data_IF_676800156050
#
_entry.id   IF_676800156050
#
_cell.length_a   1.000
_cell.length_b   1.000
_cell.length_c   1.000
_cell.angle_alpha   90.00
_cell.angle_beta   90.00
_cell.angle_gamma   90.00
#
_symmetry.space_group_name_H-M   'P 1'
#
loop_
_entity.id
_entity.type
_entity.pdbx_description
1 polymer ?
#
# COMPACT_ATOMS: atom_id res chain seq x y z
N UNK A 1 -4.40 -2.12 20.24
CA UNK A 1 -3.23 -3.23 19.56
C UNK A 1 -2.26 -3.00 18.07
N UNK A 2 -2.97 -3.14 17.20
CA UNK A 2 -2.36 -2.95 15.82
C UNK A 2 -1.22 -1.76 15.85
N UNK A 3 -2.35 -0.75 16.14
CA UNK A 3 -1.18 0.88 15.99
C UNK A 3 -0.38 0.63 17.05
N UNK A 4 0.21 -0.15 17.83
CA UNK A 4 1.08 -0.27 18.65
C UNK A 4 2.36 -0.92 17.89
N UNK A 5 1.54 -1.98 17.63
CA UNK A 5 2.90 -2.99 16.76
C UNK A 5 3.25 -2.09 15.29
N UNK A 6 2.40 -1.24 15.05
CA UNK A 6 3.16 -0.78 13.92
C UNK A 6 3.82 0.39 13.89
N UNK A 7 3.58 0.56 14.78
CA UNK A 7 4.71 1.90 15.61
C UNK A 7 6.16 1.35 15.83
N UNK A 8 5.90 0.03 16.52
CA UNK A 8 7.63 -0.63 17.05
C UNK A 8 8.11 -0.77 15.22
N UNK A 9 7.34 -1.52 14.20
CA UNK A 9 7.61 -2.03 13.30
C UNK A 9 8.31 -0.90 12.48
N UNK A 10 7.68 0.41 12.22
CA UNK A 10 8.22 1.64 11.55
C UNK A 10 9.52 1.74 11.93
N UNK A 11 9.93 1.68 13.29
CA UNK A 11 11.38 2.32 13.85
C UNK A 11 12.47 1.47 12.45
N UNK A 12 12.22 -0.13 12.46
CA UNK A 12 12.96 -0.97 11.86
C UNK A 12 12.73 -0.44 10.28
N UNK A 13 12.02 -0.06 9.83
CA UNK A 13 11.87 0.47 8.38
C UNK A 13 12.54 1.58 7.81
N UNK A 14 13.01 1.58 6.65
CA UNK A 14 13.55 2.28 6.15
C UNK A 14 12.63 3.53 4.68
N UNK A 15 11.71 2.51 4.31
CA UNK A 15 10.82 2.79 3.58
C UNK A 15 9.30 2.49 3.85
N UNK A 16 7.88 3.46 3.41
CA UNK A 16 6.61 2.83 3.66
C UNK A 16 6.20 2.84 2.37
N UNK A 17 5.79 1.57 2.27
CA UNK A 17 4.99 1.61 0.50
C UNK A 17 3.28 1.07 1.20
N UNK A 18 2.94 2.46 0.69
CA UNK A 18 1.04 2.37 0.96
C UNK A 18 0.32 2.02 -0.44
N UNK A 19 -0.58 1.03 -0.12
CA UNK A 19 -1.49 0.79 -1.34
C UNK A 19 -2.44 1.42 -1.41
N UNK A 20 -3.02 1.77 -2.69
CA UNK A 20 -4.41 2.37 -2.40
C UNK A 20 -4.95 1.84 -4.07
N UNK A 21 -6.46 1.84 -3.94
CA UNK A 21 -6.95 1.56 -4.92
C UNK A 21 -7.01 2.93 -5.94
N UNK A 22 -6.77 2.53 -7.30
CA UNK A 22 -7.06 3.83 -8.07
C UNK A 22 -8.23 4.45 -8.34
N UNK A 23 -9.27 3.31 -8.17
CA UNK A 23 -10.83 4.04 -8.24
C UNK A 23 -11.52 4.81 -7.31
N UNK A 24 -10.60 5.19 -5.99
CA UNK A 24 -11.01 5.72 -4.78
C UNK A 24 -9.28 6.11 -4.13
N UNK A 25 -8.79 6.88 -4.63
CA UNK A 25 -7.46 7.11 -4.04
C UNK A 25 -7.52 7.45 -2.76
N UNK A 26 -8.38 8.32 -2.50
CA UNK A 26 -8.22 9.39 -1.57
C UNK A 26 -8.98 8.41 -0.16
N UNK A 27 -9.83 7.72 -0.97
CA UNK A 27 -10.85 7.19 0.28
C UNK A 27 -10.18 5.42 0.92
N UNK A 28 -8.96 5.20 0.10
CA UNK A 28 -8.29 3.87 0.05
C UNK A 28 -7.43 3.84 0.57
N UNK A 29 -7.00 5.50 1.23
CA UNK A 29 -5.51 6.19 1.96
C UNK A 29 -5.79 5.85 3.07
N UNK A 30 -5.08 5.06 4.18
CA UNK A 30 -5.13 5.36 5.57
C UNK A 30 -4.97 6.55 6.26
N UNK A 31 -5.02 7.47 6.93
CA UNK A 31 -4.90 8.54 7.09
C UNK A 31 -3.81 8.27 8.54
N UNK A 32 -4.24 7.48 9.16
CA UNK A 32 -3.23 6.66 10.26
C UNK A 32 -1.55 6.31 10.12
N UNK A 33 -1.64 6.41 8.48
CA UNK A 33 -0.33 6.00 8.64
C UNK A 33 0.74 7.21 8.34
N UNK A 34 0.08 8.56 7.45
CA UNK A 34 0.60 9.79 7.58
C UNK A 34 1.15 10.14 9.13
N UNK A 35 0.72 10.06 9.88
CA UNK A 35 1.05 10.43 11.80
C UNK A 35 2.20 9.38 11.85
N UNK A 36 1.60 8.17 11.87
CA UNK A 36 2.86 6.92 12.09
C UNK A 36 3.85 7.27 11.17
N UNK A 37 3.96 7.35 9.82
CA UNK A 37 5.14 7.30 9.44
C UNK A 37 5.96 8.92 8.65
N UNK A 38 5.69 9.50 9.96
CA UNK A 38 6.81 10.46 10.24
C UNK A 38 8.33 10.40 10.12
N UNK A 39 8.54 11.03 9.42
CA UNK A 39 10.22 10.75 8.84
C UNK A 39 10.42 10.48 8.28
N UNK A 40 9.77 9.32 7.82
CA UNK A 40 10.13 8.36 6.26
C UNK A 40 9.94 8.21 4.80
N UNK A 41 10.31 7.87 4.13
CA UNK A 41 10.56 7.71 2.91
C UNK A 41 8.74 7.04 2.31
N UNK A 42 8.36 7.89 1.69
CA UNK A 42 6.90 7.12 1.23
C UNK A 42 6.82 7.31 -0.15
N UNK A 43 5.87 5.78 -0.12
CA UNK A 43 5.46 5.51 -1.52
C UNK A 43 4.24 5.53 -1.70
N UNK A 44 3.33 5.68 -2.68
CA UNK A 44 2.19 5.67 -2.88
C UNK A 44 2.07 4.98 -4.13
N UNK A 45 1.30 3.44 -4.51
CA UNK A 45 1.35 2.53 -5.11
C UNK A 45 -0.26 2.37 -5.39
N UNK A 46 -0.67 3.06 -6.89
CA UNK A 46 -2.02 3.43 -7.27
C UNK A 46 -2.38 2.12 -7.92
N UNK A 47 -2.92 0.85 -7.01
CA UNK A 47 -2.98 -0.34 -7.66
C UNK A 47 -4.31 -0.89 -8.45
N UNK A 48 -4.73 -1.34 -9.48
CA UNK A 48 -5.79 -1.39 -9.93
C UNK A 48 -6.02 -0.44 -10.82
N UNK A 49 -5.15 0.09 -11.59
CA UNK A 49 -4.98 1.32 -12.30
C UNK A 49 -5.97 0.88 -13.83
N UNK A 50 -6.31 -0.39 -13.91
CA UNK A 50 -6.54 -0.64 -15.29
C UNK A 50 -8.25 -0.78 -14.77
N UNK A 51 -8.51 -0.26 -13.98
CA UNK A 51 -10.30 -0.45 -13.15
C UNK A 51 -10.67 1.24 -13.03
N UNK A 52 -9.98 2.35 -13.74
CA UNK A 52 -9.74 3.26 -13.02
C UNK A 52 -9.47 4.28 -14.85
N UNK A 53 -10.23 5.59 -14.58
CA UNK A 53 -9.85 6.86 -15.53
C UNK A 53 -8.69 7.06 -15.97
N UNK A 54 -7.72 6.71 -16.59
CA UNK A 54 -6.63 7.52 -16.77
C UNK A 54 -6.61 8.47 -16.57
N UNK A 55 -7.26 9.38 -17.28
CA UNK A 55 -7.15 11.36 -17.13
C UNK A 55 -7.10 11.38 -15.16
N UNK A 56 -8.20 11.07 -14.23
CA UNK A 56 -8.59 11.43 -13.97
C UNK A 56 -7.45 10.45 -12.21
N UNK A 57 -6.96 9.40 -13.21
CA UNK A 57 -5.47 8.72 -11.86
C UNK A 57 -3.95 9.45 -12.05
N UNK A 58 -4.18 10.03 -13.63
CA UNK A 58 -2.73 11.12 -13.56
C UNK A 58 -2.90 12.33 -12.57
N UNK A 59 -4.17 13.03 -12.12
CA UNK A 59 -4.17 14.06 -11.33
C UNK A 59 -4.24 13.54 -9.81
N UNK A 60 -4.73 12.88 -9.65
CA UNK A 60 -4.46 11.97 -8.25
C UNK A 60 -2.57 11.82 -8.32
N UNK A 61 -2.06 11.11 -9.02
CA UNK A 61 -0.79 10.58 -9.60
C UNK A 61 0.15 12.30 -9.30
N UNK A 62 -0.36 13.57 -10.16
CA UNK A 62 0.32 14.95 -9.78
C UNK A 62 0.33 15.54 -8.38
N UNK A 63 -1.47 14.97 -7.55
CA UNK A 63 -1.85 15.41 -6.10
C UNK A 63 -0.89 14.89 -5.27
N UNK A 64 -0.46 13.59 -5.21
CA UNK A 64 0.36 13.02 -4.43
C UNK A 64 1.49 13.17 -4.82
N UNK A 65 2.27 13.60 -5.59
CA UNK A 65 3.30 13.79 -5.67
C UNK A 65 3.61 15.11 -5.64
N UNK A 66 3.43 15.59 -5.45
CA UNK A 66 2.70 17.76 -4.89
C UNK A 66 2.80 17.58 -3.23
N UNK A 67 2.29 16.23 -2.60
CA UNK A 67 2.56 15.83 -1.00
C UNK A 67 3.61 15.60 -0.54
N UNK A 68 5.04 15.32 -1.16
CA UNK A 68 5.95 14.54 -1.12
C UNK A 68 5.79 12.68 -1.26
N UNK A 69 5.27 11.99 -2.09
CA UNK A 69 4.85 11.20 -2.32
C UNK A 69 5.60 10.83 -3.46
N UNK A 70 6.39 9.46 -3.32
CA UNK A 70 6.77 8.96 -4.50
C UNK A 70 5.83 7.97 -5.10
N UNK A 71 5.18 8.05 -6.33
CA UNK A 71 3.94 7.86 -6.58
C UNK A 71 4.40 6.70 -8.34
N UNK A 72 3.17 5.53 -7.95
CA UNK A 72 3.43 4.54 -9.07
C UNK A 72 1.77 3.67 -9.10
N UNK A 73 1.73 3.95 -10.34
CA UNK A 73 0.59 3.21 -10.82
C UNK A 73 0.83 1.55 -11.40
N UNK A 74 0.31 0.72 -10.70
CA UNK A 74 0.24 -0.68 -11.15
C UNK A 74 -0.57 -1.60 -11.35
N UNK A 75 -0.96 -2.87 -11.91
CA UNK A 75 -1.62 -3.44 -12.08
C UNK A 75 -1.07 -4.69 -11.27
N UNK A 76 -1.12 -5.10 -9.72
CA UNK A 76 -0.50 -6.24 -9.05
C UNK A 76 -0.95 -7.67 -10.09
N UNK A 77 -2.13 -7.71 -10.51
CA UNK A 77 -2.70 -9.14 -11.00
C UNK A 77 -2.26 -9.31 -12.08
N UNK A 78 -1.48 -8.11 -13.24
CA UNK A 78 -1.00 -8.78 -14.86
C UNK A 78 0.34 -8.45 -14.57
N UNK A 79 0.89 -7.70 -13.17
CA UNK A 79 2.32 -7.63 -12.99
C UNK A 79 2.80 -5.90 -13.65
N UNK A 80 1.75 -5.41 -14.19
CA UNK A 80 2.19 -4.25 -15.38
C UNK A 80 2.62 -3.04 -14.20
N UNK A 81 3.86 -2.08 -14.54
CA UNK A 81 3.98 -1.25 -13.87
C UNK A 81 5.32 -1.52 -12.19
N UNK A 82 4.72 -3.33 -11.99
CA UNK A 82 5.18 -4.09 -10.87
C UNK A 82 6.61 -3.88 -10.58
N UNK A 83 7.67 -4.05 -11.86
CA UNK A 83 8.89 -4.22 -11.92
C UNK A 83 9.52 -2.68 -11.51
N UNK A 84 8.36 -1.30 -11.92
CA UNK A 84 9.33 -0.31 -12.06
C UNK A 84 9.28 0.12 -10.65
N UNK A 85 8.39 0.01 -9.56
CA UNK A 85 8.61 0.10 -8.55
C UNK A 85 9.91 -0.72 -7.55
N UNK A 86 10.53 -1.25 -8.19
CA UNK A 86 12.13 -1.44 -7.50
C UNK A 86 12.87 -0.03 -7.67
N UNK A 87 12.95 0.62 -8.97
CA UNK A 87 13.49 2.09 -9.30
C UNK A 87 12.74 3.21 -8.25
N UNK A 88 11.44 3.14 -8.13
CA UNK A 88 10.90 4.20 -7.46
C UNK A 88 11.57 3.89 -5.70
N UNK A 89 11.55 2.53 -5.19
CA UNK A 89 12.19 2.46 -4.23
C UNK A 89 14.05 2.56 -3.82
N UNK A 90 14.51 2.40 -5.07
CA UNK A 90 15.67 3.51 -4.80
C UNK A 90 15.52 4.74 -4.96
N UNK A 91 15.19 5.32 -5.84
CA UNK A 91 14.62 6.69 -5.43
C UNK A 91 14.61 7.60 -4.34
N UNK A 92 13.16 6.89 -3.95
CA UNK A 92 12.91 7.09 -2.47
C UNK A 92 13.64 6.78 -1.37
N UNK A 93 14.50 5.63 -1.68
CA UNK A 93 15.93 5.41 -0.42
C UNK A 93 17.41 6.39 -0.79
N UNK A 94 17.54 6.61 -1.56
CA UNK A 94 18.93 7.96 -2.13
C UNK A 94 19.49 7.81 -1.19
N UNK A 95 18.89 9.09 -0.59
CA UNK A 95 19.72 9.58 0.40
C UNK A 95 19.96 8.82 1.91
N UNK A 96 19.49 7.79 2.02
CA UNK A 96 19.45 6.46 3.01
C UNK A 96 20.69 5.64 2.33
N UNK A 97 20.80 5.11 0.98
CA UNK A 97 21.54 4.71 0.48
C UNK A 97 22.74 5.40 0.34
N UNK A 98 23.20 6.99 0.23
CA UNK A 98 24.30 7.37 0.28
C UNK A 98 25.31 7.65 1.65
N UNK A 99 23.95 7.70 2.62
CA UNK A 99 24.67 7.91 3.92
C UNK A 99 25.11 6.46 4.60
N UNK A 100 24.41 5.35 4.13
CA UNK A 100 24.99 4.10 4.72
C UNK A 100 26.49 3.93 3.88
N UNK A 101 26.63 4.07 2.86
CA UNK A 101 27.79 4.28 1.88
C UNK A 101 28.72 4.67 2.66
N UNK A 102 28.72 5.86 2.79
CA UNK A 102 29.52 6.92 3.18
C UNK A 102 29.92 6.13 4.77
N UNK A 103 29.21 5.69 5.45
CA UNK A 103 29.47 4.75 6.56
C UNK A 103 29.91 3.51 6.61
N UNK A 104 30.84 3.03 4.94
CA UNK A 104 31.08 1.81 5.10
C UNK A 104 30.36 0.42 4.59
N UNK A 105 29.22 0.96 4.87
CA UNK A 105 27.56 0.21 5.04
C UNK A 105 27.06 0.08 3.67
N UNK A 106 27.94 -1.30 3.12
CA UNK A 106 27.43 -1.36 1.06
C UNK A 106 26.57 -2.24 0.80
N UNK A 107 26.16 -3.37 1.85
CA UNK A 107 25.18 -4.34 1.35
C UNK A 107 24.04 -4.72 2.07
N UNK A 108 23.34 -3.36 2.76
CA UNK A 108 22.29 -3.53 3.76
C UNK A 108 20.93 -3.36 2.96
N UNK A 109 19.80 -4.64 3.09
CA UNK A 109 18.94 -4.59 1.86
C UNK A 109 17.75 -3.23 2.25
N UNK A 110 17.41 -2.83 1.66
CA UNK A 110 16.43 -1.77 1.88
C UNK A 110 15.00 -2.62 2.79
N UNK A 111 14.69 -1.83 3.71
CA UNK A 111 13.95 -2.82 4.58
C UNK A 111 12.09 -1.48 4.21
N UNK A 112 11.23 -2.48 3.55
CA UNK A 112 9.78 -1.75 3.32
C UNK A 112 8.91 -2.38 4.11
N UNK A 113 8.20 -1.42 4.55
CA UNK A 113 7.06 -1.63 5.13
C UNK A 113 5.58 -1.45 3.87
N UNK A 114 5.05 -2.88 3.88
CA UNK A 114 3.70 -2.81 3.05
C UNK A 114 2.43 -2.74 3.98
N UNK A 115 2.25 -1.41 3.60
CA UNK A 115 0.72 -1.28 4.55
C UNK A 115 -0.31 -0.72 3.17
N UNK A 116 -1.94 -1.09 3.39
CA UNK A 116 -2.92 -0.99 2.81
C UNK A 116 -4.29 -1.07 3.48
N UNK A 117 -5.37 -1.12 3.20
CA UNK A 117 -6.88 -1.40 3.40
C UNK A 117 -6.69 -2.72 2.89
N UNK A 118 -7.97 -3.85 3.46
CA UNK A 118 -8.26 -5.23 3.23
C UNK A 118 -8.42 -4.60 1.98
N UNK A 119 -8.65 -6.09 0.96
CA UNK A 119 -8.57 -6.27 -0.84
C UNK A 119 -8.06 -5.29 -1.59
N UNK A 120 -7.16 -4.29 -1.14
CA UNK A 120 -6.11 -3.28 -1.98
C UNK A 120 -5.31 -4.04 -2.83
N UNK A 121 -5.02 -5.64 -2.88
CA UNK A 121 -4.43 -6.21 -3.60
C UNK A 121 -2.69 -6.53 -2.90
N UNK A 122 -2.37 -6.38 -1.83
CA UNK A 122 -1.60 -6.10 -1.22
C UNK A 122 -0.62 -7.43 -1.39
N UNK A 123 -1.27 -8.57 -0.94
CA UNK A 123 -0.49 -10.12 -1.53
C UNK A 123 -0.32 -10.39 -2.33
N UNK A 124 -1.33 -9.62 -3.58
CA UNK A 124 -0.95 -9.88 -5.22
C UNK A 124 0.22 -8.73 -5.27
N UNK A 125 0.16 -7.85 -5.12
CA UNK A 125 1.41 -7.07 -5.14
C UNK A 125 2.53 -7.83 -4.84
N UNK A 126 2.26 -8.49 -3.48
CA UNK A 126 4.12 -8.90 -2.93
C UNK A 126 4.10 -10.15 -4.00
N UNK A 127 3.52 -11.00 -4.39
CA UNK A 127 3.52 -12.12 -5.05
C UNK A 127 4.03 -11.39 -6.67
N UNK A 128 3.51 -10.66 -6.98
CA UNK A 128 4.23 -10.15 -8.22
C UNK A 128 5.10 -9.56 -8.23
N UNK A 129 5.21 -8.84 -7.25
CA UNK A 129 6.33 -8.21 -7.34
C UNK A 129 7.77 -8.77 -6.55
N UNK A 130 7.37 -10.13 -5.77
CA UNK A 130 8.82 -11.22 -5.60
C UNK A 130 8.58 -11.88 -6.67
N UNK A 131 8.02 -12.32 -8.23
CA UNK A 131 7.87 -13.47 -9.10
C UNK A 131 7.88 -14.84 -8.39
N UNK A 132 7.33 -14.94 -7.21
CA UNK A 132 6.67 -15.91 -6.89
C UNK A 132 5.54 -15.84 -5.45
N UNK A 133 4.85 -17.06 -5.41
CA UNK A 133 4.14 -17.06 -4.22
C UNK A 133 4.45 -17.23 -3.10
N UNK A 134 4.60 -15.95 -2.50
CA UNK A 134 5.23 -15.78 -1.32
C UNK A 134 4.16 -15.37 0.04
N UNK A 135 3.42 -14.67 -0.11
CA UNK A 135 2.35 -13.97 0.24
C UNK A 135 0.53 -15.02 -0.15
N UNK A 136 0.33 -15.11 0.84
CA UNK A 136 -0.90 -15.76 0.75
C UNK A 136 -2.05 -14.81 0.28
N UNK A 137 -3.31 -15.33 -1.29
CA UNK A 137 -3.83 -13.80 -1.45
C UNK A 137 -5.54 -14.32 -1.41
N UNK A 138 -6.61 -14.05 -1.32
CA UNK A 138 -7.63 -14.62 -1.28
C UNK A 138 -8.97 -12.82 -1.47
N UNK A 139 -9.74 -13.31 -1.71
CA UNK A 139 -11.21 -12.38 -2.30
C UNK A 139 -11.84 -11.36 -0.65
N UNK A 140 -10.97 -12.33 0.69
CA UNK A 140 -12.06 -11.79 1.61
C UNK A 140 -11.14 -10.73 2.55
N UNK A 141 -11.40 -9.97 3.17
CA UNK A 141 -10.77 -9.29 4.45
C UNK A 141 -10.25 -10.26 5.36
N UNK A 142 -8.95 -10.06 5.56
CA UNK A 142 -7.85 -11.18 6.79
C UNK A 142 -7.75 -12.01 6.41
N UNK A 143 -7.11 -12.30 5.12
CA UNK A 143 -6.68 -12.85 4.26
C UNK A 143 -5.05 -13.62 5.18
N UNK A 144 -4.25 -11.87 5.37
CA UNK A 144 -2.68 -11.97 6.17
C UNK A 144 -3.41 -11.89 7.60
N UNK A 145 -2.93 -12.60 8.41
CA UNK A 145 -3.70 -13.35 10.13
C UNK A 145 -2.43 -12.27 10.56
N UNK A 146 -0.72 -12.02 10.28
CA UNK A 146 0.36 -11.97 10.84
C UNK A 146 0.95 -11.17 10.06
N UNK A 147 1.92 -10.82 10.40
CA UNK A 147 3.06 -9.93 9.97
C UNK A 147 4.30 -10.80 9.76
N UNK A 148 5.20 -10.76 8.58
CA UNK A 148 5.85 -11.91 7.99
C UNK A 148 6.77 -10.83 7.03
N UNK A 149 8.35 -11.27 7.37
CA UNK A 149 9.89 -10.70 6.67
C UNK A 149 9.62 -11.43 5.39
N UNK A 150 9.77 -10.84 4.23
CA UNK A 150 10.18 -11.41 2.72
C UNK A 150 11.12 -10.58 2.13
N UNK A 151 12.16 -11.89 2.23
CA UNK A 151 13.30 -11.28 0.90
C UNK A 151 13.03 -11.32 -0.40
N UNK A 152 12.86 -10.21 -0.95
CA UNK A 152 12.46 -10.37 -2.39
C UNK A 152 13.48 -10.18 -3.21
N UNK A 153 14.82 -9.91 -3.08
CA UNK A 153 16.18 -9.92 -3.30
C UNK A 153 17.38 -9.62 -2.27
N UNK A 154 18.87 -9.25 -3.37
CA UNK A 154 19.74 -8.60 -2.34
C UNK A 154 19.85 -7.18 -1.70
N UNK A 155 18.91 -6.69 -2.16
CA UNK A 155 18.60 -5.45 -1.94
C UNK A 155 17.63 -4.76 -1.43
N UNK A 156 16.41 -5.66 -1.41
CA UNK A 156 15.02 -5.25 -0.67
C UNK A 156 14.51 -6.42 0.11
N UNK A 157 14.15 -6.25 1.57
CA UNK A 157 13.49 -6.95 2.39
C UNK A 157 11.87 -6.38 2.71
N UNK A 158 10.96 -6.71 2.21
CA UNK A 158 9.38 -6.29 2.76
C UNK A 158 9.06 -6.84 4.08
N UNK A 159 8.24 -6.25 4.85
CA UNK A 159 7.26 -6.46 6.16
C UNK A 159 6.11 -6.41 5.61
N UNK A 160 5.39 -8.11 5.58
CA UNK A 160 4.17 -7.61 4.94
C UNK A 160 2.97 -7.43 6.22
N UNK A 161 2.12 -6.62 6.53
CA UNK A 161 1.01 -6.48 7.63
C UNK A 161 -0.44 -6.19 6.60
N UNK A 162 -1.18 -7.04 8.09
CA UNK A 162 -2.53 -7.47 7.55
C UNK A 162 -3.13 -5.97 7.35
N UNK A 163 -4.36 -5.81 6.10
CA UNK A 163 -4.90 -4.88 5.71
C UNK A 163 -5.54 -4.27 7.39
N UNK A 164 -5.44 -2.97 7.12
CA UNK A 164 -5.96 -2.36 8.14
C UNK A 164 -6.48 -1.32 7.63
N UNK A 165 -7.94 -1.20 8.57
CA UNK A 165 -8.78 0.01 8.54
C UNK A 165 -8.78 0.77 9.49
N UNK A 166 -9.14 1.54 9.85
CA UNK A 166 -9.06 2.92 11.03
C UNK A 166 -10.47 2.82 11.60
N UNK A 167 -10.50 2.75 12.76
CA UNK A 167 -12.00 2.25 13.31
C UNK A 167 -12.97 3.35 13.16
N UNK A 168 -12.97 4.22 12.96
CA UNK A 168 -14.12 5.20 12.67
C UNK A 168 -14.08 6.08 10.90
N UNK A 169 -14.95 6.06 10.38
CA UNK A 169 -14.75 7.18 8.89
C UNK A 169 -15.41 8.16 9.43
N UNK A 170 -15.13 9.46 9.39
CA UNK A 170 -15.29 10.82 9.82
C UNK A 170 -16.40 11.21 8.60
N UNK A 171 -15.97 10.44 7.33
CA UNK A 171 -16.92 11.08 5.93
C UNK A 171 -17.55 9.76 5.74
N UNK A 172 -18.93 9.70 6.00
CA UNK A 172 -19.29 8.77 5.48
C UNK A 172 -19.55 8.20 3.84
N UNK A 173 -19.15 8.90 2.81
CA UNK A 173 -18.64 8.85 1.39
C UNK A 173 -17.17 7.73 1.37
N UNK A 174 -16.50 7.94 2.34
CA UNK A 174 -15.52 7.43 2.22
C UNK A 174 -15.61 5.18 2.64
N UNK A 175 -16.92 5.72 3.40
CA UNK A 175 -17.42 4.69 3.89
C UNK A 175 -17.79 3.54 3.02
N UNK A 176 -18.86 4.26 2.21
CA UNK A 176 -19.25 3.48 1.11
C UNK A 176 -18.86 4.05 0.02
N UNK A 177 -17.79 4.49 -0.45
CA UNK A 177 -16.62 4.06 -1.59
C UNK A 177 -16.27 2.47 -1.06
N UNK A 178 -15.40 2.46 -0.22
CA UNK A 178 -15.05 1.07 0.43
C UNK A 178 -15.78 0.40 0.20
N UNK A 179 -17.07 0.14 0.72
CA UNK A 179 -17.91 -0.98 0.61
C UNK A 179 -17.81 -1.20 -0.99
N UNK A 180 -18.02 -0.15 -1.88
CA UNK A 180 -18.34 -0.46 -3.28
C UNK A 180 -17.03 -1.36 -4.02
N UNK A 181 -16.02 -1.13 -3.57
CA UNK A 181 -14.80 -1.45 -3.80
C UNK A 181 -14.36 -2.49 -2.73
N UNK A 182 -15.01 -3.95 -1.91
CA UNK A 182 -15.24 -4.89 -1.24
C UNK A 182 -14.52 -4.87 -0.29
N UNK A 183 -13.56 -3.73 0.29
CA UNK A 183 -12.68 -3.44 1.21
C UNK A 183 -13.84 -3.58 2.41
N UNK A 184 -14.64 -2.99 2.88
CA UNK A 184 -15.57 -3.68 4.35
C UNK A 184 -15.87 -4.55 3.89
N UNK A 185 -16.17 -5.58 5.04
CA UNK A 185 -17.22 -7.03 4.65
C UNK A 185 -18.80 -6.96 4.57
N UNK A 186 -19.48 -7.64 3.54
CA UNK A 186 -20.03 -7.29 3.54
C UNK A 186 -21.33 -7.40 4.72
N UNK A 187 -21.04 -8.64 5.67
CA UNK A 187 -22.17 -8.13 6.68
C UNK A 187 -22.07 -7.06 7.06
N UNK A 188 -21.53 -6.10 6.91
CA UNK A 188 -21.58 -4.57 7.64
C UNK A 188 -22.19 -3.40 7.00
N UNK A 189 -23.21 -3.75 5.57
CA UNK A 189 -23.81 -3.08 5.29
C UNK A 189 -24.96 -3.66 4.54
N UNK A 190 -25.85 -3.03 3.95
CA UNK A 190 -27.02 -3.99 3.32
C UNK A 190 -26.51 -3.53 1.77
N UNK A 191 -26.48 -4.90 0.69
CA UNK A 191 -25.88 -4.73 -0.34
C UNK A 191 -26.82 -3.98 -1.14
N UNK A 192 -28.20 -4.45 -0.94
CA UNK A 192 -29.50 -3.67 -2.06
C UNK A 192 -29.42 -2.32 -1.87
N UNK A 193 -29.44 -1.65 -0.52
CA UNK A 193 -29.19 -0.12 -0.15
C UNK A 193 -28.13 0.45 -1.29
N UNK A 194 -26.94 -0.71 -0.77
CA UNK A 194 -25.83 -0.18 -1.34
C UNK A 194 -25.62 0.31 -3.05
N UNK A 195 -26.47 -0.62 -3.55
CA UNK A 195 -26.72 -0.91 -5.48
C UNK A 195 -27.39 -0.08 -5.42
N UNK A 196 -28.64 0.59 -4.70
CA UNK A 196 -29.48 1.74 -5.13
C UNK A 196 -28.98 2.79 -5.36
N UNK A 197 -28.02 2.76 -4.53
CA UNK A 197 -26.90 4.22 -4.36
C UNK A 197 -25.81 4.01 -5.57
N UNK A 198 -25.60 3.49 -6.64
CA UNK A 198 -25.33 2.86 -7.97
C UNK A 198 -25.84 3.51 -8.99
N UNK A 199 -27.39 3.56 -8.56
CA UNK A 199 -27.85 3.88 -9.92
C UNK A 199 -28.64 5.15 -9.79
#
# INVERSE_FOLDING_TARGET
KARRAMQEDIKLIDVIIELVDSRVPLSSKNPDIDTLANGKSRILLMNKYDLADKNVSDKWTSYYESKGYFVAAVNSKNGKGVKAVHDVIQKACKEKIERDRKRGILNRPIRAMIVGIPNVGKSTFINSFAGKACAKTGNKPGVTKGKQWIRLNKSVELLDTPGILWPKFEDQQVGLNLAFIGSIKDELYNVYELSLLLL
#
